data_IF_899457324388
#
_entry.id   IF_899457324388
#
_cell.length_a   1.000
_cell.length_b   1.000
_cell.length_c   1.000
_cell.angle_alpha   90.00
_cell.angle_beta   90.00
_cell.angle_gamma   90.00
#
_symmetry.space_group_name_H-M   'P 1'
#
loop_
_entity.id
_entity.type
_entity.pdbx_description
1 polymer ?
#
# COMPACT_ATOMS: atom_id res chain seq x y z
N UNK A 1 18.12 -37.09 -40.11
CA UNK A 1 18.14 -37.31 -39.05
C UNK A 1 18.30 -39.04 -39.33
N UNK A 2 17.75 -40.14 -40.00
CA UNK A 2 17.67 -40.89 -39.61
C UNK A 2 19.27 -42.18 -39.65
N UNK A 3 19.95 -41.19 -40.50
CA UNK A 3 21.32 -41.85 -41.30
C UNK A 3 22.19 -41.84 -39.97
N UNK A 4 22.01 -40.71 -39.07
CA UNK A 4 23.41 -40.45 -38.22
C UNK A 4 23.25 -41.47 -36.81
N UNK A 5 21.99 -41.50 -36.28
CA UNK A 5 22.11 -42.65 -35.06
C UNK A 5 22.74 -43.83 -35.49
N UNK A 6 22.20 -44.58 -36.79
CA UNK A 6 22.80 -45.85 -37.55
C UNK A 6 24.49 -46.07 -37.16
N UNK A 7 25.13 -45.13 -37.61
CA UNK A 7 26.14 -45.11 -37.45
C UNK A 7 27.04 -44.88 -36.15
N UNK A 8 26.46 -45.18 -34.91
CA UNK A 8 26.92 -45.11 -33.59
C UNK A 8 26.97 -46.62 -32.97
N UNK A 9 27.86 -47.30 -32.69
CA UNK A 9 28.26 -47.89 -31.67
C UNK A 9 27.05 -48.42 -30.32
N UNK A 10 27.21 -49.54 -30.01
CA UNK A 10 26.07 -49.85 -29.14
C UNK A 10 26.05 -48.93 -27.93
N UNK A 11 27.43 -49.10 -26.98
CA UNK A 11 27.50 -48.56 -25.73
C UNK A 11 27.66 -46.81 -26.27
N UNK A 12 27.96 -46.27 -27.45
CA UNK A 12 27.70 -44.94 -27.86
C UNK A 12 25.98 -44.38 -27.80
N UNK A 13 25.21 -45.46 -28.26
CA UNK A 13 23.77 -45.42 -28.13
C UNK A 13 23.04 -45.26 -26.84
N UNK A 14 23.61 -46.00 -25.45
CA UNK A 14 23.42 -46.10 -24.30
C UNK A 14 23.23 -44.78 -23.78
N UNK A 15 24.78 -44.47 -24.29
CA UNK A 15 25.39 -43.22 -23.25
C UNK A 15 24.78 -41.98 -23.52
N UNK A 16 24.02 -41.98 -24.98
CA UNK A 16 23.39 -40.67 -25.55
C UNK A 16 22.12 -40.98 -24.79
N UNK A 17 21.41 -41.86 -25.01
CA UNK A 17 19.84 -42.13 -24.12
C UNK A 17 20.30 -41.96 -22.37
N UNK A 18 21.25 -42.16 -22.16
CA UNK A 18 21.31 -41.93 -20.47
C UNK A 18 21.63 -40.36 -20.63
N UNK A 19 22.42 -39.65 -21.14
CA UNK A 19 22.18 -38.20 -21.00
C UNK A 19 21.00 -37.68 -21.58
N UNK A 20 20.68 -37.70 -22.24
CA UNK A 20 19.37 -37.50 -22.33
C UNK A 20 18.07 -37.38 -21.64
N UNK A 21 17.73 -38.79 -21.04
CA UNK A 21 17.39 -38.70 -19.80
C UNK A 21 17.69 -38.20 -19.02
N UNK A 22 18.84 -37.88 -18.36
CA UNK A 22 19.26 -37.22 -17.25
C UNK A 22 19.11 -35.61 -17.76
N UNK A 23 19.28 -35.16 -18.76
CA UNK A 23 18.93 -34.05 -19.23
C UNK A 23 17.74 -33.20 -19.17
N UNK A 24 16.54 -34.26 -19.41
CA UNK A 24 15.09 -34.50 -19.00
C UNK A 24 14.90 -34.52 -17.85
N UNK A 25 15.14 -35.06 -17.20
CA UNK A 25 14.62 -35.17 -15.59
C UNK A 25 15.40 -33.85 -15.24
N UNK A 26 16.19 -33.13 -15.57
CA UNK A 26 16.70 -31.89 -15.11
C UNK A 26 16.14 -30.94 -15.83
N UNK A 27 15.72 -30.77 -16.59
CA UNK A 27 14.52 -29.97 -16.95
C UNK A 27 13.46 -30.26 -16.50
N UNK A 28 12.67 -31.06 -15.97
CA UNK A 28 11.64 -31.17 -15.96
C UNK A 28 11.69 -31.43 -14.26
N UNK A 29 12.89 -31.20 -13.09
CA UNK A 29 13.28 -30.74 -12.13
C UNK A 29 13.23 -29.11 -11.96
N UNK A 30 13.74 -28.56 -12.70
CA UNK A 30 14.03 -27.29 -12.66
C UNK A 30 12.89 -26.60 -12.75
N UNK A 31 11.64 -26.76 -13.55
CA UNK A 31 10.57 -26.53 -14.42
C UNK A 31 9.66 -27.07 -13.28
N UNK A 32 9.32 -27.72 -12.50
CA UNK A 32 8.86 -28.70 -10.73
C UNK A 32 9.22 -27.41 -10.11
N UNK A 33 10.47 -26.76 -9.82
CA UNK A 33 10.95 -25.77 -8.84
C UNK A 33 10.67 -24.54 -8.93
N UNK A 34 10.49 -24.30 -10.56
CA UNK A 34 9.98 -23.06 -11.53
C UNK A 34 8.59 -22.50 -10.93
N UNK A 35 8.05 -23.93 -10.76
CA UNK A 35 6.47 -23.69 -10.89
C UNK A 35 5.65 -23.79 -9.37
N UNK A 36 6.88 -24.57 -8.61
CA UNK A 36 6.03 -24.03 -6.92
C UNK A 36 6.46 -22.54 -7.01
N UNK A 37 5.03 -21.97 -6.64
CA UNK A 37 5.09 -20.54 -6.32
C UNK A 37 5.63 -20.48 -4.95
N UNK A 38 6.62 -19.35 -4.41
CA UNK A 38 7.24 -19.92 -3.26
C UNK A 38 6.42 -19.30 -2.10
N UNK A 39 5.38 -19.95 -1.57
CA UNK A 39 4.57 -19.37 -0.69
C UNK A 39 5.00 -17.96 0.46
N UNK A 40 4.80 -17.12 -0.25
CA UNK A 40 5.31 -16.02 0.31
C UNK A 40 4.40 -16.16 1.92
N UNK A 41 5.05 -16.35 2.61
CA UNK A 41 4.20 -16.00 3.94
C UNK A 41 3.38 -14.67 3.82
N UNK A 42 2.34 -14.54 4.35
CA UNK A 42 1.59 -13.03 4.40
C UNK A 42 1.33 -13.04 6.07
N UNK A 43 1.11 -11.76 6.26
CA UNK A 43 0.98 -11.48 7.33
C UNK A 43 -0.56 -12.06 7.89
N UNK A 44 0.21 -12.33 9.32
CA UNK A 44 -1.19 -13.29 9.97
C UNK A 44 -2.12 -12.08 10.16
N UNK A 45 -3.10 -12.58 10.18
CA UNK A 45 -4.65 -11.44 10.18
C UNK A 45 -4.90 -11.22 11.63
N UNK A 46 -4.99 -12.76 12.77
CA UNK A 46 -4.52 -12.79 13.91
C UNK A 46 -3.89 -12.17 14.71
N UNK A 47 -2.60 -11.38 14.30
CA UNK A 47 -1.55 -11.26 15.21
C UNK A 47 -1.51 -9.72 14.44
N UNK A 48 -2.13 -9.04 15.33
CA UNK A 48 -1.83 -7.30 15.10
C UNK A 48 -0.28 -6.90 15.92
N UNK A 49 0.38 -6.29 15.20
CA UNK A 49 1.72 -5.44 15.49
C UNK A 49 1.59 -4.07 15.66
N UNK A 50 2.71 -3.30 15.54
CA UNK A 50 2.32 -1.71 15.29
C UNK A 50 1.68 -1.11 14.86
N UNK A 51 0.77 0.01 14.59
CA UNK A 51 0.72 0.88 13.26
C UNK A 51 1.23 1.79 13.17
N UNK A 52 1.82 1.67 12.16
CA UNK A 52 2.67 2.77 11.74
C UNK A 52 1.64 4.20 10.61
N UNK A 53 1.60 5.34 11.12
CA UNK A 53 0.86 6.90 10.15
C UNK A 53 2.19 7.26 9.62
N UNK A 54 1.74 7.43 7.97
CA UNK A 54 2.24 8.28 6.86
C UNK A 54 1.79 9.17 6.98
N UNK A 55 2.34 10.04 7.38
CA UNK A 55 1.71 11.94 7.08
C UNK A 55 1.76 11.98 5.60
N UNK A 56 0.97 13.16 5.53
CA UNK A 56 0.81 13.73 4.02
C UNK A 56 1.99 14.44 3.97
N UNK A 57 1.55 15.24 2.47
CA UNK A 57 2.59 15.90 1.91
C UNK A 57 2.73 17.13 3.18
N UNK A 58 4.00 17.33 2.95
CA UNK A 58 4.94 18.14 3.62
C UNK A 58 5.69 17.81 4.88
N UNK A 59 5.48 16.20 5.55
CA UNK A 59 5.29 15.79 6.19
C UNK A 59 5.42 15.71 7.93
N UNK A 60 4.01 16.85 8.06
CA UNK A 60 3.54 17.53 9.05
C UNK A 60 3.21 16.05 9.55
N UNK A 61 3.81 15.80 11.18
CA UNK A 61 3.27 14.75 11.79
C UNK A 61 2.22 15.09 13.10
N UNK A 62 2.36 16.06 12.93
CA UNK A 62 1.12 16.65 14.06
C UNK A 62 0.29 16.28 13.74
N UNK A 63 -0.39 17.02 12.52
CA UNK A 63 -1.92 16.76 11.95
C UNK A 63 -2.18 15.14 12.07
N UNK A 64 -1.24 13.72 12.52
CA UNK A 64 -1.45 12.90 12.93
C UNK A 64 -1.63 12.06 14.38
N UNK A 65 -1.00 13.38 14.88
CA UNK A 65 -0.24 12.67 16.98
C UNK A 65 -2.18 12.61 17.13
N UNK A 66 -3.03 13.15 17.03
CA UNK A 66 -4.14 12.84 17.52
C UNK A 66 -5.03 11.28 17.47
N UNK A 67 -4.86 11.17 15.95
CA UNK A 67 -5.03 9.89 15.26
C UNK A 67 -4.15 8.96 16.15
N UNK A 68 -2.96 8.63 16.23
CA UNK A 68 -2.09 7.83 17.09
C UNK A 68 -2.37 7.94 18.63
N UNK A 69 -2.58 8.73 18.97
CA UNK A 69 -2.82 8.60 20.11
C UNK A 69 -4.36 7.58 20.97
N UNK A 70 -5.60 8.06 19.43
CA UNK A 70 -6.84 7.00 19.87
C UNK A 70 -6.56 6.15 19.24
N UNK A 71 -5.12 5.36 18.51
CA UNK A 71 -5.08 4.16 18.24
C UNK A 71 -4.31 3.57 19.31
N UNK A 72 -3.80 4.61 20.47
CA UNK A 72 -2.82 3.89 21.22
C UNK A 72 -3.77 3.55 22.75
N UNK A 73 -4.80 4.68 22.78
CA UNK A 73 -5.79 4.34 23.51
C UNK A 73 -6.93 3.37 23.42
N UNK A 74 -7.05 2.45 21.95
CA UNK A 74 -7.34 1.54 21.80
C UNK A 74 -6.77 0.25 21.87
N UNK A 75 -5.53 0.14 22.42
CA UNK A 75 -4.83 -1.06 23.38
C UNK A 75 -3.46 -1.35 22.07
N UNK A 76 -3.36 0.40 21.11
CA UNK A 76 -2.36 -0.72 19.93
C UNK A 76 -0.77 0.22 20.01
N UNK A 77 0.38 -0.23 19.82
CA UNK A 77 1.17 0.57 19.64
C UNK A 77 1.23 0.99 18.10
N UNK A 78 1.22 2.92 18.11
CA UNK A 78 1.32 3.52 16.52
C UNK A 78 2.73 4.30 17.03
N UNK A 79 3.16 4.86 15.88
CA UNK A 79 4.24 5.87 15.46
C UNK A 79 3.33 6.48 14.23
N UNK A 80 4.14 7.32 14.22
CA UNK A 80 4.11 8.79 13.23
C UNK A 80 5.52 8.59 12.56
N UNK A 81 5.37 8.40 11.45
CA UNK A 81 6.53 8.28 10.43
C UNK A 81 7.20 9.69 10.04
N UNK A 82 8.64 10.12 10.12
CA UNK A 82 9.28 10.71 10.06
C UNK A 82 9.53 10.42 8.33
N UNK A 83 9.01 11.52 7.51
CA UNK A 83 9.23 11.76 5.88
C UNK A 83 10.81 12.40 5.51
N UNK A 84 11.83 11.43 4.83
CA UNK A 84 12.71 12.50 4.47
C UNK A 84 12.59 14.00 4.12
N UNK A 85 13.66 14.80 4.30
CA UNK A 85 13.72 15.87 4.35
C UNK A 85 12.07 16.80 5.17
N UNK A 86 11.89 17.20 3.53
CA UNK A 86 10.46 18.69 4.52
C UNK A 86 9.26 17.47 4.08
N UNK A 87 9.08 16.10 3.21
CA UNK A 87 8.00 15.43 2.92
C UNK A 87 7.59 15.66 1.58
N UNK A 88 8.62 16.92 0.86
CA UNK A 88 8.17 17.10 -0.35
C UNK A 88 8.28 16.51 -1.18
N UNK A 89 9.75 15.65 -0.91
CA UNK A 89 10.22 15.14 -1.99
C UNK A 89 9.97 13.71 -2.66
N UNK A 90 10.72 13.30 -3.55
CA UNK A 90 10.53 12.31 -4.17
C UNK A 90 9.43 10.59 -3.44
N UNK A 91 8.47 10.72 -3.72
CA UNK A 91 7.53 9.73 -2.98
C UNK A 91 8.02 8.39 -2.84
N UNK A 92 8.97 7.82 -3.71
CA UNK A 92 9.61 6.33 -3.74
C UNK A 92 10.60 6.50 -2.27
N UNK A 93 11.14 7.63 -2.25
CA UNK A 93 12.58 7.93 -1.48
C UNK A 93 11.56 7.52 0.17
N UNK A 94 10.56 8.47 -0.06
CA UNK A 94 9.30 8.08 1.41
C UNK A 94 8.76 6.82 1.58
N UNK A 95 8.78 5.65 0.15
CA UNK A 95 8.56 4.64 0.49
C UNK A 95 9.76 4.02 0.88
N UNK A 96 10.55 4.19 0.45
CA UNK A 96 11.94 3.85 1.35
C UNK A 96 11.99 3.49 2.87
N UNK A 97 12.15 5.00 2.93
CA UNK A 97 11.82 5.32 4.66
C UNK A 97 11.05 4.42 5.56
N UNK A 98 9.36 4.35 4.88
CA UNK A 98 8.33 3.58 5.17
C UNK A 98 8.66 2.28 5.32
N UNK A 99 9.64 1.34 3.99
CA UNK A 99 10.55 0.09 4.48
C UNK A 99 11.17 -0.26 5.34
N UNK A 100 12.15 0.96 5.82
CA UNK A 100 13.04 0.65 7.15
C UNK A 100 12.56 1.01 7.94
N UNK A 101 11.23 1.92 8.46
CA UNK A 101 10.31 1.49 9.70
C UNK A 101 9.66 0.36 9.61
N UNK A 102 9.14 -0.68 8.84
CA UNK A 102 8.47 -1.68 8.67
C UNK A 102 9.39 -2.81 9.15
N UNK A 103 10.60 -2.57 8.01
CA UNK A 103 11.69 -3.99 8.57
C UNK A 103 12.18 -3.40 10.51
N UNK A 104 12.36 -2.59 10.65
CA UNK A 104 12.81 -2.16 12.03
C UNK A 104 11.49 -2.99 13.15
N UNK A 105 10.71 -2.83 12.75
CA UNK A 105 9.16 -3.37 13.40
C UNK A 105 9.42 -4.77 13.29
N UNK A 106 9.79 -5.41 12.57
CA UNK A 106 9.74 -7.24 12.18
C UNK A 106 11.09 -7.34 12.85
N UNK A 107 12.00 -6.86 12.76
CA UNK A 107 13.01 -7.19 13.60
C UNK A 107 13.42 -7.07 14.95
N UNK A 108 12.64 -6.50 15.46
CA UNK A 108 12.33 -6.21 16.78
C UNK A 108 10.71 -6.99 17.29
N UNK A 109 10.57 -7.88 16.28
CA UNK A 109 9.67 -9.31 16.47
C UNK A 109 8.23 -8.75 16.25
N UNK A 110 8.00 -7.72 15.48
CA UNK A 110 6.43 -7.08 15.50
C UNK A 110 5.99 -9.01 14.43
N UNK A 111 5.18 -9.32 14.41
CA UNK A 111 4.39 -10.23 13.45
C UNK A 111 3.73 -9.94 12.57
N UNK A 112 3.73 -8.70 12.37
CA UNK A 112 2.85 -7.64 11.36
C UNK A 112 2.94 -6.06 11.66
N UNK A 113 2.71 -5.31 10.61
CA UNK A 113 2.43 -4.43 10.85
C UNK A 113 0.90 -3.34 10.26
N UNK A 114 0.22 -2.63 11.31
CA UNK A 114 -0.86 -1.79 9.91
C UNK A 114 0.10 -0.64 9.63
N UNK A 115 -1.06 -0.18 8.53
CA UNK A 115 -0.47 1.27 8.19
C UNK A 115 -1.30 1.94 7.96
N UNK A 116 -1.29 3.20 8.21
CA UNK A 116 -2.57 4.12 8.21
C UNK A 116 -1.58 5.60 7.24
N UNK A 117 -2.25 5.84 5.75
CA UNK A 117 -1.25 6.76 4.87
C UNK A 117 -2.98 7.98 4.88
N UNK A 118 -2.42 9.06 5.10
CA UNK A 118 -3.10 10.46 5.38
C UNK A 118 -2.62 11.51 4.07
N UNK A 119 -4.06 11.72 3.09
CA UNK A 119 -3.37 12.35 2.08
C UNK A 119 -1.88 11.91 1.10
N UNK A 120 -1.25 12.91 0.58
CA UNK A 120 -0.05 11.60 0.09
C UNK A 120 0.21 10.65 0.52
N UNK A 121 0.72 10.49 2.02
CA UNK A 121 0.76 8.78 2.96
C UNK A 121 0.02 8.19 2.12
N UNK A 122 -1.11 8.16 1.80
CA UNK A 122 -1.66 6.86 1.13
C UNK A 122 -1.21 6.54 -0.30
N UNK A 123 -0.43 7.65 -1.42
CA UNK A 123 -0.19 6.94 -1.70
C UNK A 123 1.32 6.14 -1.80
N UNK A 124 2.34 6.98 -0.53
CA UNK A 124 3.38 6.19 -0.35
C UNK A 124 3.14 4.72 0.22
N UNK A 125 2.20 4.50 0.99
CA UNK A 125 1.70 3.20 1.45
C UNK A 125 1.39 2.29 0.25
N UNK A 126 0.78 2.66 -0.36
CA UNK A 126 0.17 2.35 -1.95
C UNK A 126 1.18 1.85 -2.82
N UNK A 127 2.84 2.99 -2.83
CA UNK A 127 4.08 2.36 -3.90
C UNK A 127 4.53 1.58 -3.03
N UNK A 128 4.60 1.38 -1.20
CA UNK A 128 5.55 0.65 -0.54
C UNK A 128 5.09 -0.47 -0.89
N UNK A 129 3.40 -1.14 -0.90
CA UNK A 129 3.18 -2.18 -0.72
C UNK A 129 3.59 -2.74 -2.58
N UNK A 130 3.64 -2.08 -3.58
CA UNK A 130 3.59 -1.95 -4.73
C UNK A 130 5.05 -2.62 -5.06
N UNK A 131 6.16 -1.68 -4.23
CA UNK A 131 7.57 -2.25 -4.52
C UNK A 131 8.64 -2.56 -3.67
N UNK A 132 7.71 -2.79 -2.47
CA UNK A 132 8.55 -3.29 -1.35
C UNK A 132 8.67 -4.63 -0.62
N UNK A 133 6.67 -4.66 -0.28
CA UNK A 133 6.27 -5.73 0.38
C UNK A 133 5.30 -6.57 0.10
N UNK A 134 5.08 -6.32 -0.84
CA UNK A 134 3.98 -7.67 -1.41
C UNK A 134 2.64 -8.43 -0.63
N UNK A 135 2.38 -7.85 0.11
CA UNK A 135 2.08 -8.02 1.75
C UNK A 135 2.29 -9.61 2.64
N UNK A 136 3.53 -9.40 2.50
CA UNK A 136 4.49 -10.29 3.66
C UNK A 136 3.94 -9.61 5.36
N UNK A 137 4.62 -8.42 4.92
CA UNK A 137 4.29 -7.61 6.59
C UNK A 137 2.88 -6.77 6.81
N UNK A 138 2.62 -6.70 5.92
CA UNK A 138 1.36 -5.18 5.81
C UNK A 138 -0.09 -6.86 6.30
N UNK A 139 -0.40 -6.22 7.37
CA UNK A 139 -1.65 -7.18 7.82
C UNK A 139 -2.90 -6.01 7.02
N UNK A 140 -2.99 -4.27 7.58
CA UNK A 140 -4.36 -4.17 7.06
C UNK A 140 -3.88 -2.49 6.42
N UNK A 141 -4.55 -1.90 5.69
CA UNK A 141 -3.64 -0.26 5.30
C UNK A 141 -5.91 0.49 5.33
N UNK A 142 -5.35 1.16 5.95
CA UNK A 142 -5.99 2.52 5.93
C UNK A 142 -5.60 3.56 5.36
N UNK A 143 -7.02 4.42 4.62
CA UNK A 143 -6.10 5.67 3.65
C UNK A 143 -7.07 6.41 3.83
N UNK A 144 -6.84 7.97 4.43
CA UNK A 144 -7.68 9.20 4.68
C UNK A 144 -7.39 10.28 3.51
N UNK A 145 -8.70 10.20 2.69
CA UNK A 145 -8.50 11.42 1.67
C UNK A 145 -7.16 11.39 1.10
N UNK A 146 -6.93 9.94 0.59
CA UNK A 146 -5.25 9.68 -0.16
C UNK A 146 -6.01 9.52 -1.73
N UNK A 147 -4.89 10.58 -2.35
CA UNK A 147 -4.98 10.92 -4.27
C UNK A 147 -4.38 9.82 -4.54
N UNK A 148 -5.02 8.81 -4.90
CA UNK A 148 -4.73 7.42 -5.72
C UNK A 148 -4.43 7.28 -6.99
N UNK A 149 -4.89 8.03 -7.12
CA UNK A 149 -5.22 8.96 -8.56
C UNK A 149 -4.49 9.89 -9.43
N UNK A 150 -4.06 10.59 -8.11
CA UNK A 150 -3.71 11.77 -7.96
C UNK A 150 -4.38 13.02 -7.63
N UNK A 151 -4.38 14.32 -7.96
CA UNK A 151 -5.08 15.39 -7.39
C UNK A 151 -5.11 16.53 -8.31
N UNK A 152 -6.09 17.07 -8.95
CA UNK A 152 -6.37 18.45 -10.13
C UNK A 152 -5.27 19.55 -9.47
N UNK A 153 -5.26 19.81 -8.00
CA UNK A 153 -4.37 20.92 -7.15
C UNK A 153 -3.34 20.77 -7.62
N UNK A 154 -2.18 19.29 -7.44
CA UNK A 154 -1.11 19.32 -8.10
C UNK A 154 -0.96 19.85 -9.19
N UNK A 155 -1.46 19.46 -10.15
CA UNK A 155 -1.61 19.47 -11.66
C UNK A 155 -1.83 21.52 -11.73
N UNK A 156 -2.22 21.81 -11.34
CA UNK A 156 -2.08 23.35 -11.10
C UNK A 156 -1.58 24.15 -11.01
N UNK A 157 -0.62 23.65 -9.91
CA UNK A 157 0.66 23.77 -9.05
C UNK A 157 1.46 24.48 -10.07
N UNK A 158 2.16 23.08 -10.82
CA UNK A 158 2.90 23.42 -11.78
C UNK A 158 2.89 23.89 -12.82
N UNK A 159 1.65 24.03 -13.26
CA UNK A 159 1.26 24.34 -14.31
C UNK A 159 1.07 26.62 -14.29
N UNK A 160 0.84 26.62 -12.87
CA UNK A 160 0.84 28.28 -12.76
C UNK A 160 1.95 28.44 -12.27
N UNK A 161 2.82 28.01 -11.58
CA UNK A 161 4.57 28.60 -11.23
C UNK A 161 5.04 27.46 -11.69
N UNK A 162 5.83 27.54 -12.96
CA UNK A 162 6.96 26.68 -13.18
C UNK A 162 8.14 26.65 -12.27
N UNK A 163 8.17 25.73 -11.45
CA UNK A 163 9.42 25.45 -10.78
C UNK A 163 8.76 25.36 -9.40
N UNK A 164 7.83 25.73 -9.12
CA UNK A 164 6.82 25.99 -7.88
C UNK A 164 6.41 24.66 -7.07
N UNK A 165 6.47 23.37 -8.20
CA UNK A 165 5.62 22.14 -7.72
C UNK A 165 6.82 21.16 -7.51
N UNK A 166 7.27 20.83 -6.04
CA UNK A 166 8.35 20.09 -6.02
C UNK A 166 7.91 18.55 -6.28
N UNK A 167 8.84 17.59 -6.13
CA UNK A 167 8.95 16.66 -6.56
C UNK A 167 7.40 15.48 -6.24
N UNK A 168 7.49 15.50 -5.28
CA UNK A 168 5.64 14.75 -4.73
C UNK A 168 4.96 15.62 -5.02
N UNK A 169 4.78 16.64 -5.56
CA UNK A 169 3.69 17.48 -5.94
C UNK A 169 3.67 16.87 -7.33
N UNK A 170 4.71 17.20 -8.28
CA UNK A 170 4.70 16.64 -9.77
C UNK A 170 4.24 15.18 -9.96
N UNK A 171 4.61 14.06 -8.72
CA UNK A 171 4.00 12.87 -8.71
C UNK A 171 3.00 12.69 -8.18
N UNK A 172 1.90 13.14 -7.68
CA UNK A 172 0.64 13.75 -7.18
C UNK A 172 -0.28 14.12 -8.70
N UNK A 173 0.11 14.37 -9.62
CA UNK A 173 -0.80 14.68 -10.78
C UNK A 173 -1.13 13.77 -11.55
N UNK A 174 -2.19 13.76 -11.82
CA UNK A 174 -3.39 12.68 -12.23
C UNK A 174 -2.52 12.25 -13.73
N UNK A 175 -2.03 11.14 -14.12
CA UNK A 175 -1.76 10.21 -14.81
C UNK A 175 -0.19 11.09 -14.89
N UNK A 176 0.55 10.97 -14.28
CA UNK A 176 2.10 11.00 -13.75
C UNK A 176 2.24 9.35 -14.03
N UNK A 177 4.08 9.70 -14.07
CA UNK A 177 4.70 8.24 -14.45
C UNK A 177 4.52 7.30 -13.49
N UNK A 178 4.52 7.86 -12.45
CA UNK A 178 4.58 7.23 -10.92
C UNK A 178 3.23 6.77 -10.80
N UNK A 179 2.28 7.53 -10.84
CA UNK A 179 0.56 6.60 -10.47
C UNK A 179 0.24 5.97 -12.09
N UNK A 180 0.72 6.14 -13.05
CA UNK A 180 0.28 4.93 -13.98
C UNK A 180 1.20 3.91 -13.45
N UNK A 181 2.70 3.92 -13.19
CA UNK A 181 3.36 2.83 -13.01
C UNK A 181 2.73 1.96 -12.00
N UNK A 182 2.00 2.44 -10.88
CA UNK A 182 1.39 2.20 -9.86
C UNK A 182 0.10 1.64 -10.02
N UNK A 183 -0.46 1.91 -10.76
CA UNK A 183 -2.35 1.64 -11.23
C UNK A 183 -1.96 0.22 -11.71
N UNK A 184 -0.40 0.09 -12.89
CA UNK A 184 -0.94 -1.57 -12.87
C UNK A 184 -0.30 -2.60 -12.64
N UNK A 185 -0.11 -1.93 -10.70
CA UNK A 185 -0.18 -3.23 -9.64
C UNK A 185 -1.54 -3.22 -8.82
N UNK A 186 -1.86 -4.05 -9.18
CA UNK A 186 -2.79 -4.55 -8.30
C UNK A 186 -2.59 -4.41 -6.74
N UNK A 187 -3.11 -4.22 -5.78
CA UNK A 187 -3.31 -4.13 -4.27
C UNK A 187 -3.25 -6.01 -3.85
N UNK A 188 -2.41 -6.30 -2.99
CA UNK A 188 -2.33 -8.18 -2.67
C UNK A 188 -3.42 -8.17 -1.67
N UNK A 189 -4.48 -8.93 -2.47
CA UNK A 189 -5.70 -9.47 -2.11
C UNK A 189 -5.90 -10.26 -0.71
N UNK A 190 -4.27 -10.22 0.06
CA UNK A 190 -4.21 -10.45 1.12
C UNK A 190 -3.96 -9.84 2.45
N UNK A 191 -3.97 -8.31 1.72
CA UNK A 191 -3.86 -6.96 2.87
C UNK A 191 -5.34 -6.95 2.59
N UNK A 192 -6.16 -6.27 3.87
CA UNK A 192 -7.27 -6.11 3.92
C UNK A 192 -7.59 -4.02 3.53
N UNK A 193 -7.69 -3.48 2.57
CA UNK A 193 -7.60 -2.00 3.04
C UNK A 193 -8.95 -1.35 2.75
N UNK A 194 -8.74 -0.55 3.41
CA UNK A 194 -10.43 0.60 3.63
C UNK A 194 -9.99 1.83 3.07
N UNK A 195 -10.46 2.52 1.94
CA UNK A 195 -9.93 4.17 1.88
C UNK A 195 -11.12 4.59 1.66
N UNK A 196 -10.46 6.17 2.74
CA UNK A 196 -12.20 6.75 3.39
C UNK A 196 -11.58 8.03 2.95
N UNK A 197 -12.96 8.57 2.42
CA UNK A 197 -12.82 10.28 1.89
C UNK A 197 -13.80 10.88 1.99
N UNK A 198 -14.20 12.27 1.88
CA UNK A 198 -14.82 13.39 2.24
C UNK A 198 -15.12 14.08 0.74
N UNK A 199 -16.65 14.05 0.69
CA UNK A 199 -17.12 14.56 -0.52
C UNK A 199 -16.81 16.05 -0.39
N UNK A 200 -16.69 16.54 0.53
CA UNK A 200 -16.36 17.79 0.61
C UNK A 200 -14.93 18.54 0.35
N UNK A 201 -13.83 17.68 0.40
CA UNK A 201 -12.36 17.61 -0.42
C UNK A 201 -12.23 18.34 -0.81
N UNK A 202 -11.36 19.80 -0.73
CA UNK A 202 -11.07 20.27 -1.85
C UNK A 202 -9.91 20.40 -2.22
N UNK A 203 -8.84 19.37 -1.52
CA UNK A 203 -7.74 19.35 -1.76
C UNK A 203 -7.39 18.12 -2.77
N UNK A 204 -7.54 16.96 -2.15
CA UNK A 204 -8.04 15.81 -3.43
C UNK A 204 -9.17 16.40 -4.32
N UNK A 205 -8.81 16.83 -5.64
CA UNK A 205 -9.97 16.82 -6.36
C UNK A 205 -9.44 16.19 -7.48
N UNK A 206 -10.76 14.93 -8.29
CA UNK A 206 -11.92 15.17 -7.86
C UNK A 206 -11.86 14.07 -6.43
N UNK A 207 -12.97 14.40 -5.27
CA UNK A 207 -12.42 13.54 -3.84
C UNK A 207 -12.21 12.11 -3.61
N UNK A 208 -13.31 11.09 -4.94
CA UNK A 208 -13.06 10.05 -5.55
C UNK A 208 -11.34 9.51 -6.04
N UNK A 209 -10.98 10.34 -6.40
CA UNK A 209 -9.41 10.00 -6.66
C UNK A 209 -8.90 8.87 -5.17
N UNK A 210 -9.38 8.90 -4.33
CA UNK A 210 -8.94 8.42 -3.17
C UNK A 210 -10.07 6.64 -3.21
N UNK A 211 -10.76 6.86 -4.00
CA UNK A 211 -11.12 5.05 -4.80
C UNK A 211 -10.05 4.35 -5.07
N UNK A 212 -10.26 2.86 -4.81
CA UNK A 212 -8.97 2.06 -4.85
C UNK A 212 -9.99 0.63 -5.77
N UNK A 213 -9.41 -0.04 -6.80
CA UNK A 213 -10.25 -0.74 -6.76
C UNK A 213 -9.12 -2.08 -6.13
N UNK A 214 -10.05 -2.90 -5.57
CA UNK A 214 -9.66 -4.19 -4.70
C UNK A 214 -9.74 -3.76 -2.87
N UNK A 215 -10.11 -2.46 -2.47
CA UNK A 215 -10.10 -1.79 -1.16
C UNK A 215 -11.98 -1.29 -1.12
N UNK A 216 -12.37 -1.74 0.20
CA UNK A 216 -13.19 -1.15 0.55
C UNK A 216 -13.20 0.58 0.71
N UNK A 217 -14.45 0.73 -0.23
CA UNK A 217 -14.08 2.55 -0.60
C UNK A 217 -15.42 2.86 0.43
N UNK A 218 -15.02 3.94 1.06
CA UNK A 218 -16.33 4.60 1.85
C UNK A 218 -16.04 6.09 1.72
N UNK A 219 -16.97 6.96 1.17
CA UNK A 219 -17.62 8.43 1.23
C UNK A 219 -17.83 8.60 2.45
N UNK A 220 -17.63 9.63 3.74
CA UNK A 220 -18.01 9.70 4.82
C UNK A 220 -19.32 9.96 4.92
N UNK A 221 -19.81 10.63 3.73
CA UNK A 221 -21.21 10.88 3.83
C UNK A 221 -22.19 10.09 3.30
N UNK A 222 -21.85 8.48 3.18
CA UNK A 222 -22.44 7.38 3.17
C UNK A 222 -22.88 6.79 4.35
N UNK A 223 -22.04 7.46 5.40
CA UNK A 223 -22.72 6.98 6.78
C UNK A 223 -23.23 8.13 7.82
N UNK A 224 -22.57 9.30 7.17
CA UNK A 224 -22.70 10.77 8.56
C UNK A 224 -23.33 11.66 6.67
N UNK A 225 -24.53 11.82 6.22
CA UNK A 225 -25.11 12.22 5.42
C UNK A 225 -24.99 14.04 4.94
N UNK A 226 -25.30 14.40 6.46
CA UNK A 226 -24.75 15.96 6.80
C UNK A 226 -23.43 16.27 7.49
N UNK A 227 -22.57 15.66 7.30
CA UNK A 227 -21.03 15.57 7.57
C UNK A 227 -20.84 16.63 6.80
N UNK A 228 -20.06 17.56 7.09
CA UNK A 228 -19.45 18.73 6.65
C UNK A 228 -17.54 18.74 7.51
N UNK A 229 -16.90 17.98 6.21
CA UNK A 229 -15.15 17.54 7.12
C UNK A 229 -14.49 18.03 6.05
N UNK A 230 -13.65 18.86 6.22
CA UNK A 230 -12.70 19.33 5.71
C UNK A 230 -11.76 17.95 5.33
N UNK A 231 -10.40 18.41 4.21
CA UNK A 231 -9.70 17.09 4.20
C UNK A 231 -8.53 17.39 5.04
N UNK A 232 -8.05 18.75 6.00
CA UNK A 232 -7.18 18.72 6.80
C UNK A 232 -7.91 18.01 7.99
N UNK A 233 -9.06 18.23 8.20
CA UNK A 233 -9.92 17.05 9.57
C UNK A 233 -10.47 16.19 9.32
N UNK A 234 -9.98 14.90 8.49
CA UNK A 234 -9.74 13.81 8.49
C UNK A 234 -9.21 13.06 9.36
N UNK A 235 -7.97 13.62 9.68
CA UNK A 235 -7.45 12.74 10.84
C UNK A 235 -7.68 13.17 12.42
N UNK A 236 -8.56 13.81 12.84
CA UNK A 236 -9.29 14.57 13.77
C UNK A 236 -10.57 14.70 14.50
N UNK A 237 -11.60 14.09 13.05
CA UNK A 237 -12.80 14.01 12.94
C UNK A 237 -13.37 12.09 13.70
N UNK A 238 -14.46 12.63 14.24
CA UNK A 238 -14.65 11.01 15.21
C UNK A 238 -15.19 10.30 14.69
N UNK A 239 -15.86 10.64 13.86
CA UNK A 239 -16.49 9.70 13.08
C UNK A 239 -15.37 9.21 12.24
N UNK A 240 -14.45 9.74 11.08
CA UNK A 240 -13.51 8.64 10.84
C UNK A 240 -12.19 8.22 11.48
N UNK A 241 -11.96 8.69 12.59
CA UNK A 241 -11.02 7.89 13.68
C UNK A 241 -12.09 7.11 14.50
N UNK A 242 -13.01 6.38 14.50
CA UNK A 242 -13.72 5.59 14.73
C UNK A 242 -13.68 4.56 13.45
N UNK A 243 -13.77 5.10 12.21
CA UNK A 243 -13.58 3.80 11.28
C UNK A 243 -12.26 3.60 11.08
N UNK A 244 -11.44 4.27 11.31
CA UNK A 244 -10.00 3.86 11.35
C UNK A 244 -9.69 2.86 12.42
N UNK A 245 -9.56 3.14 13.52
CA UNK A 245 -10.19 1.93 15.14
C UNK A 245 -10.75 1.20 14.85
N UNK A 246 -11.75 0.79 14.14
CA UNK A 246 -12.25 -0.51 13.97
C UNK A 246 -11.51 -1.23 12.96
N UNK A 247 -10.97 -0.46 12.38
CA UNK A 247 -10.48 -1.06 10.84
C UNK A 247 -9.45 -1.67 10.98
N UNK A 248 -8.95 -1.16 11.98
CA UNK A 248 -7.31 -1.74 13.05
C UNK A 248 -7.53 -2.69 13.86
N UNK A 249 -9.13 -3.06 14.46
CA UNK A 249 -9.30 -3.64 15.84
C UNK A 249 -10.24 -5.01 15.00
N UNK A 250 -11.20 -4.77 14.38
CA UNK A 250 -12.44 -5.36 14.32
C UNK A 250 -11.86 -6.66 12.79
N UNK A 251 -12.54 -7.99 12.76
CA UNK A 251 -12.55 -8.62 11.28
C UNK A 251 -12.95 -7.91 10.32
N UNK A 252 -14.16 -7.64 10.45
CA UNK A 252 -15.35 -6.48 9.32
C UNK A 252 -15.56 -5.25 9.49
N UNK A 253 -14.24 -4.25 9.15
CA UNK A 253 -14.75 -3.26 9.42
C UNK A 253 -15.49 -2.16 9.13
N UNK A 254 -16.69 -2.96 8.30
CA UNK A 254 -16.57 -1.29 7.54
C UNK A 254 -18.47 -1.71 7.33
N UNK A 255 -18.72 -2.65 7.95
CA UNK A 255 -20.12 -2.85 7.69
C UNK A 255 -21.64 -2.42 8.73
N UNK A 256 -21.19 -1.32 9.49
CA UNK A 256 -21.64 -0.55 10.30
C UNK A 256 -21.44 1.36 10.29
N UNK A 257 -22.86 1.97 10.33
CA UNK A 257 -21.91 3.08 10.91
C UNK A 257 -21.11 3.95 11.83
N UNK A 258 -20.23 4.57 12.10
CA UNK A 258 -19.47 5.03 12.72
C UNK A 258 -20.29 5.70 13.96
N UNK A 259 -20.01 5.50 15.16
CA UNK A 259 -20.21 6.38 16.41
C UNK A 259 -19.60 7.66 16.58
N UNK A 260 -20.49 8.80 15.92
CA UNK A 260 -19.75 10.01 15.78
C UNK A 260 -20.23 11.03 14.90
N UNK A 261 -20.89 10.38 14.04
CA UNK A 261 -21.88 11.36 12.93
C UNK A 261 -22.31 12.65 13.53
N UNK A 262 -21.48 13.57 13.33
CA UNK A 262 -22.65 15.08 13.99
C UNK A 262 -23.49 14.94 13.50
N UNK A 263 -24.87 15.28 14.29
CA UNK A 263 -26.00 15.83 14.06
C UNK A 263 -26.32 17.37 13.66
#
# INVERSE_FOLDING_TARGET
MRVWWSALSAPRRKLMVVLAVVVLLGAVGVGVAATRGVDIPTAAQDRPGPVLLVPGYGGDRESLAGLADRVRAAGRAATVLALPGDGTGDLRAQASALDDAVRAAVDDGAPSVDLVGYSAGGVVVRLWLAEHDSGRAARRVVTLGSPLHGTALAGEGGVLVPGACPVACTQLTPGSTLLTEVDRKPIPTTVPWLSIWTDDDTTVRPPDSARLTGAVNVALQQFCPDAVVAHSQLPTDPAVTGLVVRALTDAAPVDRAPTGCAR
#
